data_IF_125663025793
#
_entry.id   IF_125663025793
#
_cell.length_a   1.000
_cell.length_b   1.000
_cell.length_c   1.000
_cell.angle_alpha   90.00
_cell.angle_beta   90.00
_cell.angle_gamma   90.00
#
_symmetry.space_group_name_H-M   'P 1'
#
loop_
_entity.id
_entity.type
_entity.pdbx_description
1 polymer ?
#
# COMPACT_ATOMS: atom_id res chain seq x y z
N UNK A 1 3.41 -4.60 -3.91
CA UNK A 1 3.27 -6.02 -3.65
C UNK A 1 3.28 -6.36 -4.57
N UNK A 2 1.81 -6.69 -5.36
CA UNK A 2 1.50 -7.39 -6.07
C UNK A 2 2.68 -8.11 -7.72
N UNK A 3 3.34 -7.02 -8.17
CA UNK A 3 4.35 -6.72 -9.04
C UNK A 3 5.27 -7.47 -8.66
N UNK A 4 6.18 -7.18 -7.37
CA UNK A 4 7.42 -8.09 -6.93
C UNK A 4 7.06 -9.61 -6.59
N UNK A 5 5.80 -9.44 -6.33
CA UNK A 5 5.01 -11.54 -6.09
C UNK A 5 5.08 -11.83 -7.24
N UNK A 6 4.82 -11.09 -7.80
CA UNK A 6 4.63 -11.85 -9.52
C UNK A 6 6.49 -12.26 -10.12
N UNK A 7 6.80 -10.86 -10.05
CA UNK A 7 8.17 -10.89 -10.43
C UNK A 7 8.99 -12.16 -9.94
N UNK A 8 8.83 -12.59 -8.23
CA UNK A 8 9.87 -13.61 -7.80
C UNK A 8 8.97 -15.05 -8.28
N UNK A 9 7.50 -15.22 -8.58
CA UNK A 9 7.03 -16.22 -8.61
C UNK A 9 7.51 -16.61 -9.76
N UNK A 10 7.85 -15.65 -11.24
CA UNK A 10 8.33 -16.07 -12.43
C UNK A 10 9.83 -16.62 -12.54
N UNK A 11 10.37 -15.75 -11.44
CA UNK A 11 12.00 -16.14 -11.33
C UNK A 11 11.93 -17.53 -10.60
N UNK A 12 11.00 -18.06 -9.76
CA UNK A 12 10.71 -19.11 -9.17
C UNK A 12 10.51 -20.37 -10.31
N UNK A 13 9.69 -20.15 -11.28
CA UNK A 13 9.26 -21.07 -12.10
C UNK A 13 10.27 -20.98 -13.29
N UNK A 14 11.20 -19.76 -13.56
CA UNK A 14 12.26 -19.92 -14.35
C UNK A 14 13.55 -20.70 -13.65
N UNK A 15 13.54 -21.34 -12.71
CA UNK A 15 14.65 -21.61 -11.61
C UNK A 15 15.86 -21.10 -11.44
N UNK A 16 15.91 -19.46 -12.14
CA UNK A 16 16.76 -18.76 -11.75
C UNK A 16 17.80 -18.37 -10.48
N UNK A 17 16.68 -18.68 -9.44
CA UNK A 17 16.97 -18.32 -7.95
C UNK A 17 18.35 -19.42 -7.56
N UNK A 18 18.74 -20.35 -8.53
CA UNK A 18 19.71 -21.56 -8.30
C UNK A 18 18.85 -22.71 -6.90
N UNK A 19 20.79 -23.48 -6.54
CA UNK A 19 20.31 -24.10 -5.37
C UNK A 19 20.62 -23.17 -3.79
N UNK A 20 20.62 -22.15 -3.45
CA UNK A 20 20.60 -21.32 -2.67
C UNK A 20 19.51 -20.93 -2.16
N UNK A 21 18.69 -21.29 -2.70
CA UNK A 21 16.57 -20.79 -2.14
C UNK A 21 16.38 -19.53 -1.80
N UNK A 22 15.07 -19.19 -1.69
CA UNK A 22 14.36 -18.51 -1.06
C UNK A 22 14.49 -18.18 0.43
N UNK A 23 15.19 -17.53 0.84
CA UNK A 23 14.92 -16.98 2.27
C UNK A 23 13.53 -16.45 2.80
N UNK A 24 12.57 -17.69 3.75
CA UNK A 24 11.44 -17.68 4.36
C UNK A 24 11.79 -17.07 5.47
N UNK A 25 11.95 -15.81 6.01
CA UNK A 25 11.89 -15.81 7.47
C UNK A 25 10.87 -16.33 8.57
N UNK A 26 11.12 -17.02 9.85
CA UNK A 26 10.44 -17.20 10.73
C UNK A 26 9.21 -16.34 10.95
N UNK A 27 8.04 -16.41 11.27
CA UNK A 27 6.84 -15.35 11.57
C UNK A 27 6.81 -15.35 13.13
N UNK A 28 7.30 -14.28 13.71
CA UNK A 28 6.58 -13.89 14.98
C UNK A 28 5.52 -13.25 15.48
N UNK A 29 4.14 -13.39 15.62
CA UNK A 29 3.01 -13.41 15.38
C UNK A 29 2.89 -12.14 16.26
N UNK A 30 3.27 -11.88 17.69
CA UNK A 30 3.46 -10.75 18.11
C UNK A 30 4.56 -9.61 18.03
N UNK A 31 5.22 -10.47 17.41
CA UNK A 31 6.48 -9.31 17.21
C UNK A 31 5.91 -8.37 15.81
N UNK A 32 5.59 -9.20 14.55
CA UNK A 32 5.34 -8.80 13.94
C UNK A 32 3.32 -7.51 13.76
N UNK A 33 2.90 -7.76 14.76
CA UNK A 33 1.49 -7.19 15.16
C UNK A 33 2.24 -6.04 15.40
N UNK A 34 2.80 -5.89 16.80
CA UNK A 34 3.24 -5.00 17.15
C UNK A 34 4.14 -3.97 16.78
N UNK A 35 5.10 -4.22 15.85
CA UNK A 35 5.96 -3.74 15.00
C UNK A 35 5.29 -2.93 13.83
N UNK A 36 4.02 -3.97 13.28
CA UNK A 36 3.26 -2.98 12.18
C UNK A 36 2.37 -1.88 12.88
N UNK A 37 2.31 -2.31 14.13
CA UNK A 37 1.40 -1.02 14.61
C UNK A 37 2.23 0.21 14.94
N UNK A 38 3.13 -0.31 15.69
CA UNK A 38 4.11 1.45 16.06
C UNK A 38 4.55 2.08 14.39
N UNK A 39 4.97 0.94 13.62
CA UNK A 39 5.30 1.79 11.93
C UNK A 39 4.25 2.23 11.59
N UNK A 40 2.48 1.67 11.97
CA UNK A 40 1.87 2.55 11.07
C UNK A 40 1.24 3.87 12.28
N UNK A 41 1.54 3.93 13.55
CA UNK A 41 1.40 4.79 14.25
C UNK A 41 2.09 5.90 13.59
N UNK A 42 3.61 5.28 13.71
CA UNK A 42 4.70 6.49 13.00
C UNK A 42 4.70 7.22 11.49
N UNK A 43 3.92 6.35 10.63
CA UNK A 43 3.31 6.86 9.33
C UNK A 43 2.05 7.51 9.50
N UNK A 44 1.32 7.38 10.20
CA UNK A 44 0.23 8.12 10.16
C UNK A 44 0.78 9.96 11.13
N UNK A 45 1.69 9.85 11.90
CA UNK A 45 2.37 11.31 12.53
C UNK A 45 3.15 11.65 11.77
N UNK A 46 3.89 10.86 10.99
CA UNK A 46 4.84 11.65 10.35
C UNK A 46 5.09 11.76 8.81
N UNK A 47 4.05 11.09 8.16
CA UNK A 47 3.74 11.05 6.86
C UNK A 47 5.04 10.51 5.76
N UNK A 48 5.82 9.95 6.38
CA UNK A 48 6.74 9.63 5.21
C UNK A 48 6.72 8.10 5.78
N UNK A 49 6.79 7.30 5.00
CA UNK A 49 7.03 5.72 4.81
C UNK A 49 8.36 5.40 4.66
N UNK A 50 9.32 4.10 5.45
CA UNK A 50 10.32 3.83 5.38
C UNK A 50 11.13 4.28 4.01
N UNK A 51 10.83 4.40 2.56
CA UNK A 51 11.08 4.43 1.13
C UNK A 51 11.50 5.54 1.11
N UNK A 52 9.76 6.51 1.21
CA UNK A 52 9.84 7.76 0.87
C UNK A 52 10.65 8.96 1.95
N UNK A 53 11.09 8.36 2.93
CA UNK A 53 12.10 9.33 3.73
C UNK A 53 13.27 9.19 3.54
N UNK A 54 14.04 8.43 2.90
CA UNK A 54 15.31 8.33 1.90
C UNK A 54 15.26 9.12 0.93
N UNK A 55 14.07 9.17 -0.20
CA UNK A 55 13.74 9.57 -1.31
C UNK A 55 13.91 11.78 -0.87
N UNK A 56 12.82 11.71 -0.02
CA UNK A 56 12.64 12.91 1.20
C UNK A 56 14.07 13.98 1.11
N UNK A 57 14.60 12.99 1.87
CA UNK A 57 15.91 13.32 2.59
C UNK A 57 16.97 13.33 1.19
N UNK A 58 17.37 12.64 0.44
CA UNK A 58 17.92 12.98 -1.51
C UNK A 58 17.73 14.70 -1.82
N UNK A 59 16.43 14.83 -2.14
CA UNK A 59 15.64 15.72 -2.33
C UNK A 59 15.86 16.85 -1.51
N UNK A 60 16.50 16.85 -0.76
CA UNK A 60 17.39 18.34 0.25
C UNK A 60 15.35 18.21 1.59
N UNK A 61 14.97 17.88 1.57
CA UNK A 61 13.70 17.88 2.52
C UNK A 61 14.18 17.23 3.80
N UNK A 62 14.12 18.70 5.15
CA UNK A 62 14.80 18.19 6.41
C UNK A 62 13.44 17.40 7.03
N UNK A 63 12.35 17.22 6.72
CA UNK A 63 11.36 16.64 7.57
C UNK A 63 11.68 15.27 7.05
N UNK A 64 12.17 14.99 5.41
CA UNK A 64 12.39 12.97 6.08
C UNK A 64 13.81 12.69 6.20
N UNK A 65 14.37 13.88 6.71
CA UNK A 65 15.76 13.69 7.60
C UNK A 65 15.60 13.12 8.87
N UNK A 66 14.42 14.29 9.30
CA UNK A 66 14.09 13.85 11.31
C UNK A 66 13.66 12.21 11.25
N UNK A 67 12.47 12.28 9.88
CA UNK A 67 11.82 11.19 9.93
C UNK A 67 12.99 9.77 10.20
N UNK A 68 13.92 10.11 9.21
CA UNK A 68 15.03 9.48 9.36
C UNK A 68 16.00 8.72 10.86
N UNK A 69 16.27 9.88 11.40
CA UNK A 69 16.96 10.05 12.59
C UNK A 69 16.07 9.34 13.43
N UNK A 70 14.48 9.16 13.52
CA UNK A 70 13.60 8.92 14.72
C UNK A 70 14.02 7.37 14.52
N UNK A 71 13.72 6.99 13.22
CA UNK A 71 13.58 5.87 13.19
C UNK A 71 14.87 5.03 13.17
N UNK A 72 15.87 5.78 13.02
CA UNK A 72 16.86 4.83 13.39
C UNK A 72 17.39 5.16 15.29
N UNK A 73 16.83 5.69 16.16
CA UNK A 73 17.00 5.95 17.53
C UNK A 73 15.73 4.84 17.84
N UNK A 74 14.88 4.56 17.18
CA UNK A 74 13.56 3.93 17.33
C UNK A 74 14.21 2.15 17.60
N UNK A 75 14.74 1.79 16.83
CA UNK A 75 15.92 0.96 16.21
C UNK A 75 16.71 0.56 17.10
N UNK A 76 17.88 1.58 17.54
CA UNK A 76 18.85 1.29 18.54
C UNK A 76 17.96 1.01 19.84
N UNK A 77 16.72 1.55 20.44
CA UNK A 77 16.25 1.61 21.34
C UNK A 77 15.76 0.45 21.62
N UNK A 78 14.93 0.23 20.39
CA UNK A 78 14.29 -1.73 20.79
C UNK A 78 15.48 -2.47 20.48
N UNK A 79 16.69 -2.32 20.20
CA UNK A 79 17.44 -3.27 19.84
C UNK A 79 17.91 -3.54 21.22
N UNK A 80 18.62 -2.17 22.20
CA UNK A 80 18.73 -2.25 23.21
C UNK A 80 17.81 -3.51 24.44
N UNK A 81 16.37 -3.22 24.56
CA UNK A 81 15.76 -3.83 25.33
C UNK A 81 15.33 -5.28 24.62
N UNK A 82 15.46 -5.28 23.56
CA UNK A 82 14.96 -7.01 22.99
C UNK A 82 15.95 -7.64 23.34
N UNK A 83 17.01 -7.59 24.14
CA UNK A 83 17.59 -8.45 24.68
C UNK A 83 17.19 -8.82 26.54
N UNK A 84 16.21 -8.05 26.61
CA UNK A 84 15.16 -8.34 27.93
C UNK A 84 14.68 -9.45 27.86
N UNK A 85 15.15 -10.91 28.68
CA UNK A 85 14.77 -11.89 28.70
C UNK A 85 12.86 -12.13 28.85
N UNK A 86 12.33 -11.11 29.06
CA UNK A 86 10.99 -10.77 29.21
C UNK A 86 9.89 -10.89 27.61
N UNK A 87 11.00 -9.81 27.09
CA UNK A 87 10.52 -9.38 25.48
C UNK A 87 10.82 -10.59 24.46
N UNK A 88 11.91 -11.04 24.83
CA UNK A 88 12.30 -12.53 24.18
C UNK A 88 11.20 -13.29 24.57
N UNK A 89 10.77 -13.90 25.81
CA UNK A 89 9.41 -14.46 26.07
C UNK A 89 8.56 -14.58 25.16
N UNK A 90 7.83 -13.06 25.39
CA UNK A 90 6.40 -12.50 24.79
C UNK A 90 6.81 -12.80 23.19
N UNK A 91 8.00 -12.19 22.49
CA UNK A 91 7.83 -12.05 21.17
C UNK A 91 8.15 -13.74 20.51
N UNK A 92 8.71 -14.80 21.32
CA UNK A 92 9.13 -15.83 20.73
C UNK A 92 7.86 -17.00 21.31
N UNK A 93 6.79 -16.31 21.99
CA UNK A 93 5.41 -17.08 22.56
C UNK A 93 4.61 -17.52 20.84
N UNK A 94 4.56 -16.97 20.25
CA UNK A 94 3.72 -17.18 19.17
C UNK A 94 4.65 -17.19 17.47
N UNK A 95 5.74 -18.45 18.05
CA UNK A 95 6.46 -18.72 16.37
C UNK A 95 5.67 -19.30 15.29
N UNK A 96 5.13 -19.21 14.67
CA UNK A 96 5.16 -20.02 13.28
C UNK A 96 6.20 -20.77 12.35
N UNK A 97 6.38 -21.70 12.50
CA UNK A 97 7.34 -22.18 11.38
C UNK A 97 7.39 -21.30 10.33
N UNK A 98 8.47 -21.30 9.49
CA UNK A 98 8.93 -20.26 7.93
C UNK A 98 8.14 -21.17 7.20
N UNK A 99 7.09 -20.68 7.09
CA UNK A 99 6.37 -21.38 5.74
C UNK A 99 5.63 -20.69 4.76
N UNK A 100 5.63 -20.54 3.51
CA UNK A 100 5.13 -19.32 2.54
C UNK A 100 3.46 -19.81 2.93
N UNK A 101 2.66 -18.54 2.55
CA UNK A 101 1.22 -18.63 2.57
C UNK A 101 0.37 -19.70 1.80
N UNK A 102 1.06 -19.99 0.41
CA UNK A 102 0.54 -21.78 -0.28
C UNK A 102 1.23 -22.78 0.39
N UNK A 103 2.41 -22.97 0.96
CA UNK A 103 2.56 -23.74 1.77
C UNK A 103 1.70 -24.19 3.01
N UNK A 104 1.37 -23.48 3.68
CA UNK A 104 0.78 -23.24 4.48
C UNK A 104 -0.60 -23.80 4.21
N UNK A 105 -1.54 -23.48 3.55
CA UNK A 105 -2.75 -23.58 3.13
C UNK A 105 -2.48 -24.76 2.06
N UNK A 106 -1.89 -25.14 1.82
CA UNK A 106 -1.76 -26.73 0.55
C UNK A 106 -1.89 -26.38 -0.75
N UNK A 107 -2.15 -24.56 -1.20
CA UNK A 107 -2.72 -24.32 -2.78
C UNK A 107 -1.52 -23.83 -3.41
N UNK A 108 -1.87 -23.88 -4.87
CA UNK A 108 -1.10 -23.55 -5.62
C UNK A 108 -0.25 -22.24 -5.20
N UNK A 109 0.45 -21.69 -5.67
CA UNK A 109 0.93 -20.25 -5.69
C UNK A 109 0.54 -19.23 -6.52
N UNK A 110 0.49 -19.65 -7.39
CA UNK A 110 -1.04 -19.00 -8.68
C UNK A 110 -2.08 -18.57 -8.42
N UNK A 111 -2.73 -19.64 -7.38
CA UNK A 111 -3.88 -19.49 -6.65
C UNK A 111 -4.46 -18.12 -5.92
N UNK A 112 -2.98 -17.55 -5.10
CA UNK A 112 -2.94 -16.79 -3.64
C UNK A 112 -2.81 -15.60 -4.44
N UNK A 113 -1.35 -15.58 -5.33
CA UNK A 113 -1.76 -14.66 -6.44
C UNK A 113 -2.70 -13.67 -7.43
N UNK A 114 -3.55 -14.54 -7.99
CA UNK A 114 -5.33 -14.10 -8.45
C UNK A 114 -5.91 -13.87 -7.27
N UNK A 115 -5.93 -14.47 -6.26
CA UNK A 115 -6.60 -13.96 -4.75
C UNK A 115 -6.39 -12.48 -4.42
N UNK A 116 -4.62 -11.96 -4.77
CA UNK A 116 -4.27 -10.81 -3.87
C UNK A 116 -4.81 -9.82 -5.67
N UNK A 117 -4.94 -10.12 -6.32
CA UNK A 117 -4.88 -9.36 -7.34
C UNK A 117 -6.44 -9.21 -7.14
N UNK A 118 -7.29 -9.81 -7.15
CA UNK A 118 -8.91 -9.59 -6.74
C UNK A 118 -9.20 -8.65 -5.49
N UNK A 119 -8.20 -9.04 -4.85
CA UNK A 119 -8.46 -8.08 -3.49
C UNK A 119 -8.31 -6.26 -3.75
N UNK A 120 -7.19 -6.09 -4.20
CA UNK A 120 -6.80 -4.74 -4.77
C UNK A 120 -7.31 -4.34 -5.91
N UNK A 121 -8.08 -5.09 -6.53
CA UNK A 121 -9.00 -4.47 -7.69
C UNK A 121 -10.22 -4.12 -6.60
N UNK A 122 -11.02 -5.57 -5.82
CA UNK A 122 -11.67 -4.76 -5.35
C UNK A 122 -11.76 -3.90 -4.46
N UNK A 123 -10.85 -3.52 -3.86
CA UNK A 123 -10.60 -2.44 -2.83
C UNK A 123 -10.15 -0.95 -3.11
N UNK A 124 -9.68 -1.18 -4.45
CA UNK A 124 -9.93 -0.19 -5.29
C UNK A 124 -10.63 0.48 -5.80
N UNK A 125 -11.87 -0.72 -6.22
CA UNK A 125 -13.32 -0.69 -6.64
C UNK A 125 -14.35 0.22 -5.52
N UNK A 126 -14.37 -1.02 -4.35
CA UNK A 126 -15.27 -0.17 -3.38
C UNK A 126 -14.57 1.26 -3.00
N UNK A 127 -13.35 1.83 -2.82
CA UNK A 127 -12.54 2.90 -2.57
C UNK A 127 -13.44 3.66 -3.59
N UNK A 128 -13.64 3.95 -4.98
CA UNK A 128 -14.03 4.57 -5.57
C UNK A 128 -15.32 4.32 -5.54
N UNK A 129 -16.44 3.61 -4.87
CA UNK A 129 -17.86 4.11 -4.49
C UNK A 129 -18.03 4.00 -3.22
N UNK A 130 -17.34 4.08 -1.92
CA UNK A 130 -17.15 5.14 -1.24
C UNK A 130 -17.08 6.18 -1.61
N UNK A 131 -15.99 6.86 -2.20
CA UNK A 131 -15.83 7.81 -2.59
C UNK A 131 -16.74 8.87 -3.26
N UNK A 132 -17.32 8.19 -4.10
CA UNK A 132 -18.11 8.82 -4.64
C UNK A 132 -19.41 8.79 -3.85
N UNK A 133 -19.59 8.14 -2.40
CA UNK A 133 -20.83 8.09 -1.98
C UNK A 133 -20.75 9.72 -0.37
N UNK A 134 -19.82 9.14 -0.63
CA UNK A 134 -19.35 10.46 0.77
C UNK A 134 -19.24 11.68 0.78
N UNK A 135 -17.97 12.21 -0.38
CA UNK A 135 -17.89 13.72 -0.98
C UNK A 135 -16.96 13.58 -2.25
N UNK A 136 -17.65 14.46 -3.03
CA UNK A 136 -17.43 14.31 -4.51
C UNK A 136 -15.67 14.21 -5.10
N UNK A 137 -15.56 13.35 -5.44
CA UNK A 137 -14.13 13.65 -6.24
C UNK A 137 -13.57 15.08 -6.42
N UNK A 138 -12.81 15.06 -5.63
CA UNK A 138 -11.90 16.89 -5.67
C UNK A 138 -11.23 16.83 -7.17
N UNK A 139 -11.98 17.72 -7.78
CA UNK A 139 -11.19 17.63 -9.24
C UNK A 139 -9.82 18.41 -9.26
N UNK A 140 -8.84 17.80 -10.14
CA UNK A 140 -7.90 18.95 -10.28
C UNK A 140 -7.77 20.19 -10.50
N UNK A 141 -9.31 20.75 -10.89
CA UNK A 141 -9.71 21.96 -10.93
C UNK A 141 -10.38 22.54 -9.67
N UNK A 142 -10.89 21.85 -8.63
CA UNK A 142 -10.96 22.79 -7.46
C UNK A 142 -9.86 22.70 -6.53
N UNK A 143 -8.44 21.95 -6.65
CA UNK A 143 -7.70 22.15 -6.14
C UNK A 143 -6.65 23.33 -6.43
N UNK A 144 -6.58 23.40 -8.15
CA UNK A 144 -5.91 24.94 -8.63
C UNK A 144 -6.92 25.90 -8.54
N UNK A 145 -8.06 26.39 -7.78
CA UNK A 145 -8.54 27.04 -7.69
C UNK A 145 -9.12 27.70 -6.35
N UNK A 146 -8.45 27.08 -5.87
CA UNK A 146 -8.40 27.10 -3.99
C UNK A 146 -9.72 27.15 -3.33
N UNK A 147 -10.83 26.58 -3.87
CA UNK A 147 -12.12 26.37 -3.23
C UNK A 147 -12.67 25.11 -2.80
N UNK A 148 -12.86 25.91 -1.11
CA UNK A 148 -13.25 24.32 -0.77
C UNK A 148 -14.70 24.50 -0.93
N UNK A 149 -14.70 22.74 -1.67
CA UNK A 149 -15.94 22.61 -2.01
C UNK A 149 -17.05 22.03 -0.70
N UNK A 150 -16.11 22.28 0.52
CA UNK A 150 -16.84 22.12 1.96
C UNK A 150 -17.75 23.25 2.60
N UNK A 151 -17.71 24.72 2.18
CA UNK A 151 -17.75 25.77 2.23
C UNK A 151 -19.41 25.94 1.57
N UNK A 152 -19.91 25.39 0.80
CA UNK A 152 -20.80 25.94 -0.01
C UNK A 152 -21.79 24.55 0.21
N UNK A 153 -22.33 24.55 1.34
CA UNK A 153 -23.48 23.23 1.66
C UNK A 153 -24.67 23.53 0.95
N UNK A 154 -25.03 24.21 -0.23
CA UNK A 154 -26.25 24.69 -0.51
C UNK A 154 -26.28 24.25 -2.04
N UNK A 155 -24.76 24.32 -2.72
CA UNK A 155 -25.21 23.65 -4.16
C UNK A 155 -24.67 22.65 -4.41
N UNK A 156 -25.89 21.44 -4.46
CA UNK A 156 -25.83 20.13 -4.88
C UNK A 156 -25.00 19.69 -6.31
N UNK A 157 -24.12 19.19 -6.12
CA UNK A 157 -22.89 18.52 -6.79
C UNK A 157 -23.69 18.55 -8.13
N UNK A 158 -24.12 19.30 -8.98
CA UNK A 158 -23.66 19.28 -10.73
C UNK A 158 -22.80 18.27 -11.20
N UNK A 159 -23.26 17.23 -10.91
CA UNK A 159 -22.47 16.00 -11.84
C UNK A 159 -22.45 16.45 -13.11
N UNK A 160 -21.31 17.22 -13.90
CA UNK A 160 -20.68 17.33 -15.12
C UNK A 160 -20.63 15.96 -15.59
N UNK A 161 -21.57 15.02 -16.21
CA UNK A 161 -22.04 14.75 -17.57
C UNK A 161 -21.35 15.08 -18.65
N UNK A 162 -19.56 15.44 -18.31
CA UNK A 162 -18.99 16.11 -19.58
C UNK A 162 -18.91 14.72 -20.87
N UNK A 163 -19.74 14.27 -21.28
CA UNK A 163 -19.47 14.02 -22.70
C UNK A 163 -18.52 13.06 -23.19
N UNK A 164 -18.56 11.68 -22.73
CA UNK A 164 -17.94 10.97 -23.66
C UNK A 164 -18.91 10.16 -24.36
N UNK A 165 -19.78 10.41 -24.14
CA UNK A 165 -20.87 9.62 -25.29
C UNK A 165 -21.28 10.31 -26.37
N UNK A 166 -20.81 11.91 -26.56
CA UNK A 166 -21.57 12.24 -27.41
C UNK A 166 -20.64 12.41 -29.00
N UNK A 167 -19.24 12.40 -28.62
CA UNK A 167 -18.29 12.57 -29.55
C UNK A 167 -18.25 11.73 -30.85
N UNK A 168 -19.30 10.48 -30.55
CA UNK A 168 -19.17 9.14 -31.39
C UNK A 168 -19.92 9.19 -32.37
N UNK A 169 -21.10 9.84 -32.18
CA UNK A 169 -22.12 9.93 -33.60
C UNK A 169 -21.75 11.11 -34.38
N UNK A 170 -21.31 11.70 -34.04
CA UNK A 170 -21.16 13.17 -34.82
C UNK A 170 -20.08 12.84 -36.08
N UNK A 171 -19.13 11.77 -35.95
CA UNK A 171 -18.53 11.73 -36.95
C UNK A 171 -19.23 10.47 -38.17
N UNK A 172 -20.39 9.69 -37.87
CA UNK A 172 -20.64 9.05 -38.79
C UNK A 172 -21.61 9.75 -40.27
N UNK A 173 -22.31 10.84 -39.68
CA UNK A 173 -23.51 11.74 -40.10
C UNK A 173 -22.65 12.95 -41.53
N UNK A 174 -21.26 12.41 -41.42
CA UNK A 174 -20.40 13.73 -42.60
C UNK A 174 -20.27 12.87 -43.54
N UNK A 175 -20.08 11.23 -43.26
CA UNK A 175 -19.97 10.43 -44.89
C UNK A 175 -20.93 10.30 -45.73
N UNK A 176 -22.23 10.85 -45.75
CA UNK A 176 -23.31 10.74 -46.71
C UNK A 176 -23.56 11.98 -47.28
N UNK A 177 -23.03 13.30 -47.36
CA UNK A 177 -23.23 14.41 -48.27
C UNK A 177 -22.41 14.32 -49.33
#
# INVERSE_FOLDING_TARGET
IIVASLGILLLQTGNYFGSKGFFVPTTFLWATASGAALIGAGFAIGGYCPGTSVVGFMSGRIDGLVFMAGMVLGIFGFAYVYDSALIQFILHSAQFTAKTLPQYLGVSPWLIWVVMVLVAVGGFALGRVLERRAHGVITAEDIVDGTDPTLSSDEQGSAVQGNLGARAQVSTDRAQA
#
